data_IF_570786290821
#
_entry.id   IF_570786290821
#
_cell.length_a   1.000
_cell.length_b   1.000
_cell.length_c   1.000
_cell.angle_alpha   90.00
_cell.angle_beta   90.00
_cell.angle_gamma   90.00
#
_symmetry.space_group_name_H-M   'P 1'
#
loop_
_entity.id
_entity.type
_entity.pdbx_description
1 polymer ?
#
# COMPACT_ATOMS: atom_id res chain seq x y z
N UNK A 1 24.41 -0.91 -8.13
CA UNK A 1 23.97 -0.18 -8.53
C UNK A 1 22.10 -0.55 -8.93
N UNK A 2 21.71 0.72 -8.24
CA UNK A 2 20.00 0.22 -8.48
C UNK A 2 20.14 0.95 -9.67
N UNK A 3 19.48 0.49 -11.11
CA UNK A 3 19.46 1.18 -12.35
C UNK A 3 17.87 1.66 -11.96
N UNK A 4 17.88 2.94 -12.42
CA UNK A 4 16.31 4.01 -12.37
C UNK A 4 15.62 3.42 -13.33
N UNK A 5 16.11 2.98 -14.71
CA UNK A 5 16.06 2.54 -15.55
C UNK A 5 15.03 1.13 -15.55
N UNK A 6 15.45 0.14 -14.40
CA UNK A 6 15.49 -0.83 -13.95
C UNK A 6 14.11 -0.61 -12.85
N UNK A 7 13.98 0.21 -11.93
CA UNK A 7 12.86 0.54 -11.33
C UNK A 7 11.39 1.21 -12.12
N UNK A 8 11.94 2.06 -12.88
CA UNK A 8 11.33 2.82 -13.93
C UNK A 8 10.19 1.49 -14.14
N UNK A 9 10.80 0.21 -15.29
CA UNK A 9 9.94 -0.95 -16.05
C UNK A 9 9.11 -1.58 -14.67
N UNK A 10 9.77 -1.91 -13.60
CA UNK A 10 9.37 -2.54 -12.90
C UNK A 10 7.83 -2.13 -12.07
N UNK A 11 8.16 -0.36 -12.21
CA UNK A 11 6.97 0.25 -11.75
C UNK A 11 5.51 -0.09 -12.61
N UNK A 12 6.18 0.31 -14.17
CA UNK A 12 5.39 0.24 -14.88
C UNK A 12 4.53 -1.14 -15.33
N UNK A 13 5.57 -2.29 -15.27
CA UNK A 13 5.07 -3.52 -15.21
C UNK A 13 3.82 -4.01 -13.73
N UNK A 14 4.34 -3.58 -12.75
CA UNK A 14 3.56 -3.81 -11.47
C UNK A 14 1.73 -2.80 -11.57
N UNK A 15 1.98 -1.52 -12.20
CA UNK A 15 1.05 -0.85 -12.64
C UNK A 15 -0.11 -1.44 -13.02
N UNK A 16 0.62 -1.86 -14.60
CA UNK A 16 -0.08 -2.51 -15.38
C UNK A 16 -0.58 -3.99 -15.10
N UNK A 17 -0.03 -4.42 -13.97
CA UNK A 17 -0.07 -6.18 -14.00
C UNK A 17 -1.77 -5.85 -12.99
N UNK A 18 -1.39 -5.03 -11.96
CA UNK A 18 -2.36 -4.37 -11.29
C UNK A 18 -3.84 -4.04 -11.37
N UNK A 19 -3.73 -2.64 -12.32
CA UNK A 19 -4.77 -2.38 -13.23
C UNK A 19 -5.62 -3.01 -14.44
N UNK A 20 -5.04 -4.45 -14.82
CA UNK A 20 -5.25 -5.16 -15.78
C UNK A 20 -6.53 -5.64 -15.39
N UNK A 21 -6.38 -6.43 -14.40
CA UNK A 21 -8.08 -6.88 -13.48
C UNK A 21 -9.13 -5.43 -13.48
N UNK A 22 -9.19 -4.56 -12.48
CA UNK A 22 -10.14 -3.48 -12.58
C UNK A 22 -10.35 -2.78 -13.72
N UNK A 23 -9.60 -2.86 -14.51
CA UNK A 23 -9.83 -1.81 -15.71
C UNK A 23 -10.60 -3.14 -17.36
N UNK A 24 -10.42 -4.72 -16.69
CA UNK A 24 -11.52 -5.20 -17.57
C UNK A 24 -12.64 -4.77 -16.89
N UNK A 25 -12.70 -5.28 -15.36
CA UNK A 25 -14.12 -5.23 -14.71
C UNK A 25 -14.68 -4.18 -14.91
N UNK A 26 -14.15 -2.46 -14.76
CA UNK A 26 -14.70 -1.39 -15.03
C UNK A 26 -15.31 -1.48 -16.83
N UNK A 27 -14.50 -1.91 -17.53
CA UNK A 27 -14.90 -2.10 -19.22
C UNK A 27 -16.12 -2.80 -19.55
N UNK A 28 -16.46 -3.79 -18.93
CA UNK A 28 -17.81 -4.45 -18.83
C UNK A 28 -18.46 -4.24 -18.32
N UNK A 29 -18.65 -3.85 -16.74
CA UNK A 29 -19.55 -3.72 -15.91
C UNK A 29 -20.24 -1.98 -16.13
N UNK A 30 -19.05 -1.04 -15.99
CA UNK A 30 -19.33 0.23 -15.73
C UNK A 30 -19.20 1.28 -16.31
N UNK A 31 -18.53 1.14 -17.77
CA UNK A 31 -17.47 2.01 -18.37
C UNK A 31 -19.05 3.45 -19.19
N UNK A 32 -20.32 2.80 -18.82
CA UNK A 32 -20.94 3.88 -19.41
C UNK A 32 -22.17 4.15 -18.22
N UNK A 33 -21.19 4.32 -16.84
CA UNK A 33 -21.88 5.04 -15.60
C UNK A 33 -20.87 5.77 -15.17
N UNK A 34 -19.88 5.48 -15.22
CA UNK A 34 -18.67 6.66 -14.38
C UNK A 34 -17.50 6.40 -15.41
N UNK A 35 -16.46 7.68 -15.16
CA UNK A 35 -15.10 6.92 -15.38
C UNK A 35 -13.95 5.63 -14.66
N UNK A 36 -13.42 5.79 -15.30
CA UNK A 36 -12.18 5.06 -14.66
C UNK A 36 -11.90 5.04 -13.32
N UNK A 37 -11.45 6.21 -13.32
CA UNK A 37 -10.70 7.28 -12.36
C UNK A 37 -11.77 6.97 -11.13
N UNK A 38 -12.91 7.53 -11.24
CA UNK A 38 -13.78 7.67 -10.50
C UNK A 38 -14.47 6.57 -9.90
N UNK A 39 -14.27 5.55 -10.46
CA UNK A 39 -14.67 4.46 -9.98
C UNK A 39 -14.20 3.34 -9.13
N UNK A 40 -12.71 3.49 -9.56
CA UNK A 40 -11.60 3.47 -8.50
C UNK A 40 -11.13 4.26 -7.08
N UNK A 41 -12.05 5.09 -7.29
CA UNK A 41 -12.14 6.37 -6.39
C UNK A 41 -10.34 6.84 -6.29
N UNK A 42 -9.72 7.04 -7.80
CA UNK A 42 -8.64 7.66 -7.37
C UNK A 42 -8.92 9.15 -8.15
N UNK A 43 -9.66 9.92 -7.19
CA UNK A 43 -10.11 11.20 -7.05
C UNK A 43 -9.91 12.14 -6.08
N UNK A 44 -10.05 13.64 -5.83
CA UNK A 44 -9.51 14.63 -5.07
C UNK A 44 -10.33 14.05 -4.13
N UNK A 45 -9.01 14.74 -2.38
CA UNK A 45 -9.39 14.56 -1.39
C UNK A 45 -10.61 15.57 -1.54
N UNK A 46 -12.02 15.22 -0.76
CA UNK A 46 -12.38 15.97 -0.52
C UNK A 46 -12.82 16.97 0.67
N UNK A 47 -12.16 17.89 0.43
CA UNK A 47 -11.99 19.41 1.53
C UNK A 47 -13.76 19.27 2.33
N UNK A 48 -13.76 18.70 3.27
CA UNK A 48 -14.91 18.81 4.10
C UNK A 48 -15.33 20.13 5.31
N UNK A 49 -14.27 20.67 5.46
CA UNK A 49 -13.78 21.96 6.14
C UNK A 49 -13.76 21.44 7.69
N UNK A 50 -13.14 20.37 7.26
CA UNK A 50 -12.49 19.40 8.60
C UNK A 50 -11.18 18.78 8.84
N UNK A 51 -10.55 19.28 9.93
CA UNK A 51 -9.29 18.88 9.71
C UNK A 51 -8.70 17.38 10.13
N UNK A 52 -10.19 16.93 10.57
CA UNK A 52 -9.94 15.07 11.44
C UNK A 52 -9.75 14.33 10.33
N UNK A 53 -9.51 14.84 9.00
CA UNK A 53 -9.00 13.90 8.10
C UNK A 53 -7.93 13.45 7.84
N UNK A 54 -6.68 14.76 8.14
CA UNK A 54 -5.27 15.11 8.28
C UNK A 54 -5.21 14.07 9.14
N UNK A 55 -5.99 14.40 10.30
CA UNK A 55 -5.56 14.08 11.87
C UNK A 55 -5.51 12.14 11.41
N UNK A 56 -6.64 11.84 10.90
CA UNK A 56 -6.21 10.12 10.27
C UNK A 56 -5.25 10.05 9.99
N UNK A 57 -5.02 10.44 8.66
CA UNK A 57 -3.60 10.39 7.85
C UNK A 57 -2.05 10.24 8.60
N UNK A 58 -2.39 11.39 9.23
CA UNK A 58 -0.96 11.81 10.00
C UNK A 58 -0.88 10.53 11.19
N UNK A 59 -1.98 10.75 11.57
CA UNK A 59 -1.95 9.29 13.42
C UNK A 59 -1.82 8.12 12.78
N UNK A 60 -2.37 7.48 11.31
CA UNK A 60 -1.88 5.84 10.54
C UNK A 60 -0.75 5.78 10.59
N UNK A 61 -0.16 6.97 9.79
CA UNK A 61 1.37 7.07 8.86
C UNK A 61 1.98 7.05 10.35
N UNK A 62 2.14 7.82 11.62
CA UNK A 62 3.15 7.43 12.46
C UNK A 62 3.01 6.69 13.64
N UNK A 63 1.35 6.00 13.82
CA UNK A 63 1.51 4.39 14.28
C UNK A 63 1.76 3.50 13.60
N UNK A 64 1.96 3.63 12.59
CA UNK A 64 2.49 2.13 10.92
C UNK A 64 3.59 2.34 11.49
N UNK A 65 4.72 3.58 11.17
CA UNK A 65 6.06 3.41 11.02
C UNK A 65 6.68 2.92 12.44
N UNK A 66 5.52 3.32 13.63
CA UNK A 66 6.88 3.00 14.89
C UNK A 66 5.85 1.45 15.18
N UNK A 67 4.81 0.80 14.66
CA UNK A 67 4.20 -0.56 14.86
C UNK A 67 4.97 -1.56 13.95
N UNK A 68 5.62 -0.74 12.93
CA UNK A 68 6.66 -1.54 12.08
C UNK A 68 7.88 -1.61 12.26
N UNK A 69 8.28 -0.55 12.82
CA UNK A 69 9.99 -0.41 13.45
C UNK A 69 9.89 -1.35 14.59
N UNK A 70 8.86 -1.73 15.23
CA UNK A 70 8.98 -2.13 16.96
C UNK A 70 8.65 -3.65 16.62
N UNK A 71 7.62 -3.91 15.47
CA UNK A 71 7.29 -5.19 15.41
C UNK A 71 8.09 -5.69 14.45
N UNK A 72 7.75 -5.40 13.46
CA UNK A 72 8.16 -6.30 11.79
C UNK A 72 9.79 -6.20 12.28
N UNK A 73 10.68 -4.91 12.21
CA UNK A 73 11.86 -5.05 11.84
C UNK A 73 12.28 -5.56 13.07
N UNK A 74 12.26 -5.69 14.44
CA UNK A 74 12.89 -6.71 15.82
C UNK A 74 12.55 -7.77 15.37
N UNK A 75 11.65 -8.50 14.65
CA UNK A 75 10.98 -9.58 14.49
C UNK A 75 11.35 -10.31 13.27
N UNK A 76 11.36 -9.63 12.34
CA UNK A 76 12.62 -10.11 10.88
C UNK A 76 13.59 -9.41 10.28
N UNK A 77 14.65 -8.83 11.07
CA UNK A 77 15.69 -8.07 10.89
C UNK A 77 16.64 -8.02 9.53
N UNK A 78 17.02 -9.67 10.04
CA UNK A 78 17.67 -10.65 8.73
C UNK A 78 17.32 -10.65 7.20
N UNK A 79 15.74 -10.75 7.24
CA UNK A 79 15.02 -10.76 6.15
C UNK A 79 15.57 -9.25 5.07
N UNK A 80 15.98 -10.20 3.88
CA UNK A 80 16.19 -9.60 2.70
C UNK A 80 14.95 -9.02 2.29
N UNK A 81 14.40 -7.23 2.08
CA UNK A 81 13.08 -7.26 1.61
C UNK A 81 13.49 -6.34 0.25
N UNK A 82 12.77 -5.77 -0.20
CA UNK A 82 12.48 -5.10 -1.70
C UNK A 82 13.86 -3.76 -1.32
N UNK A 83 13.65 -2.94 -0.03
CA UNK A 83 13.88 -1.73 0.61
C UNK A 83 16.20 -2.07 0.51
N UNK A 84 15.71 -3.44 1.06
CA UNK A 84 17.56 -4.03 1.01
C UNK A 84 18.54 -3.78 -0.11
N UNK A 85 18.04 -3.49 -1.23
CA UNK A 85 18.53 -2.89 -2.61
C UNK A 85 19.11 -1.65 -1.92
N UNK A 86 18.34 -0.73 -1.61
CA UNK A 86 18.96 0.87 -1.55
C UNK A 86 20.19 1.04 -0.46
N UNK A 87 20.65 0.05 0.44
CA UNK A 87 21.48 0.17 1.56
C UNK A 87 22.68 0.39 1.75
N UNK A 88 23.02 1.80 1.90
CA UNK A 88 24.42 1.86 1.76
C UNK A 88 24.17 3.02 0.46
N UNK A 89 23.52 3.30 -0.11
CA UNK A 89 23.42 4.34 -1.03
C UNK A 89 23.54 6.10 -0.28
N UNK A 90 22.86 6.39 0.66
CA UNK A 90 22.78 7.44 1.10
C UNK A 90 21.91 8.22 0.15
N UNK A 91 21.93 9.59 0.06
CA UNK A 91 20.99 10.59 -0.89
C UNK A 91 20.92 9.55 -2.42
N UNK A 92 22.17 8.81 -3.01
CA UNK A 92 21.99 9.21 -4.11
C UNK A 92 20.60 7.24 -4.36
N UNK A 93 20.20 7.39 -3.85
CA UNK A 93 18.95 6.07 -3.41
C UNK A 93 17.54 6.73 -3.41
N UNK A 94 17.54 8.40 -3.35
CA UNK A 94 16.20 9.12 -2.94
C UNK A 94 15.77 8.60 -4.71
N UNK A 95 15.84 8.89 -5.80
CA UNK A 95 15.09 8.81 -7.14
C UNK A 95 14.24 7.39 -7.32
N UNK A 96 15.41 6.41 -6.73
CA UNK A 96 14.90 4.90 -6.90
C UNK A 96 13.92 4.61 -5.81
N UNK A 97 14.19 4.83 -4.73
CA UNK A 97 13.23 4.76 -3.57
C UNK A 97 11.87 5.53 -3.76
N UNK A 98 12.19 6.76 -4.42
CA UNK A 98 11.12 7.61 -4.87
C UNK A 98 10.24 6.96 -5.66
N UNK A 99 10.85 6.16 -6.87
CA UNK A 99 9.96 5.48 -7.72
C UNK A 99 9.29 4.52 -7.13
N UNK A 100 10.16 3.46 -6.48
CA UNK A 100 9.91 2.33 -5.97
C UNK A 100 8.46 2.58 -4.63
N UNK A 101 8.16 3.38 -4.00
CA UNK A 101 7.58 4.04 -3.35
C UNK A 101 5.90 4.21 -3.56
N UNK A 102 6.62 5.37 -4.64
CA UNK A 102 4.95 6.19 -5.06
C UNK A 102 4.27 5.61 -6.21
N UNK A 103 5.51 4.61 -6.78
CA UNK A 103 4.69 3.69 -8.13
C UNK A 103 5.10 2.50 -8.14
N UNK A 104 6.03 1.77 -7.77
CA UNK A 104 5.57 0.82 -8.08
C UNK A 104 5.34 -0.45 -7.07
N UNK A 105 4.98 0.02 -5.54
CA UNK A 105 4.46 -0.71 -4.80
C UNK A 105 3.08 0.13 -4.19
N UNK A 106 2.88 1.37 -3.69
CA UNK A 106 1.61 1.75 -2.96
C UNK A 106 0.66 1.93 -4.00
N UNK A 107 0.97 2.51 -5.55
CA UNK A 107 0.06 2.92 -6.55
C UNK A 107 -0.29 1.45 -6.48
N UNK A 108 0.05 0.55 -7.35
CA UNK A 108 -0.45 -0.49 -8.11
C UNK A 108 -1.11 -1.17 -6.68
N UNK A 109 -1.10 -1.33 -5.47
CA UNK A 109 -1.30 -2.22 -4.46
C UNK A 109 -2.69 -0.84 -4.24
N UNK A 110 -3.01 -0.09 -3.68
CA UNK A 110 -4.03 0.98 -3.41
C UNK A 110 -4.86 0.85 -4.61
N UNK A 111 -4.72 0.45 -5.80
CA UNK A 111 -5.82 0.26 -7.01
C UNK A 111 -6.45 -0.73 -6.95
N UNK A 112 -5.60 -2.03 -7.14
CA UNK A 112 -6.25 -3.43 -6.54
C UNK A 112 -6.73 -3.62 -5.37
N UNK A 113 -6.47 -2.95 -4.44
CA UNK A 113 -6.83 -3.46 -3.36
C UNK A 113 -8.15 -2.64 -2.21
N UNK A 114 -7.85 -1.61 -2.24
CA UNK A 114 -8.73 -0.51 -1.93
C UNK A 114 -9.78 0.18 -2.81
N UNK A 115 -9.02 0.15 -4.25
CA UNK A 115 -9.68 0.98 -5.35
C UNK A 115 -10.74 0.03 -5.66
N UNK A 116 -10.32 -1.09 -6.45
CA UNK A 116 -11.21 -2.36 -6.67
C UNK A 116 -11.74 -2.87 -5.68
N UNK A 117 -10.76 -4.60 -5.37
CA UNK A 117 -11.32 -5.05 -4.04
C UNK A 117 -12.32 -4.35 -2.82
N UNK A 118 -12.17 -3.69 -2.32
CA UNK A 118 -12.56 -3.17 -1.42
C UNK A 118 -14.21 -2.70 -1.65
N UNK A 119 -14.04 -1.54 -2.71
CA UNK A 119 -15.15 -1.27 -3.37
C UNK A 119 -16.31 -2.17 -4.17
N UNK A 120 -15.57 -3.35 -4.81
CA UNK A 120 -16.74 -4.34 -5.41
C UNK A 120 -17.06 -5.48 -4.48
N UNK A 121 -16.40 -5.64 -3.40
CA UNK A 121 -17.14 -6.32 -1.97
C UNK A 121 -18.18 -5.39 -1.12
N UNK A 122 -17.64 -4.07 -1.20
CA UNK A 122 -19.19 -3.14 -0.68
C UNK A 122 -20.00 -2.96 -1.18
N UNK A 123 -20.03 -3.79 -2.51
CA UNK A 123 -21.54 -3.67 -2.92
C UNK A 123 -22.51 -4.38 -2.74
N UNK A 124 -21.72 -5.78 -1.79
CA UNK A 124 -22.33 -7.29 -1.86
C UNK A 124 -22.94 -7.18 -0.36
N UNK A 125 -21.47 -6.64 0.34
CA UNK A 125 -20.92 -7.02 2.02
C UNK A 125 -21.31 -5.71 2.41
N UNK A 126 -21.28 -5.48 3.98
CA UNK A 126 -21.18 -4.32 4.78
C UNK A 126 -19.40 -4.25 4.58
N UNK A 127 -19.51 -2.63 4.77
CA UNK A 127 -18.05 -2.13 5.20
C UNK A 127 -17.42 -2.91 5.97
N UNK A 128 -17.38 -3.42 7.11
CA UNK A 128 -16.55 -4.54 7.93
C UNK A 128 -16.54 -5.49 7.21
N UNK A 129 -17.22 -6.11 6.87
CA UNK A 129 -17.00 -7.26 6.38
C UNK A 129 -15.76 -7.20 4.66
N UNK A 130 -16.50 -6.48 3.79
CA UNK A 130 -15.45 -6.23 2.96
C UNK A 130 -14.38 -5.67 3.64
N UNK A 131 -14.43 -5.24 4.32
CA UNK A 131 -12.54 -4.31 4.52
C UNK A 131 -11.68 -5.39 5.01
N UNK A 132 -12.31 -6.31 6.14
CA UNK A 132 -11.66 -7.38 6.54
C UNK A 132 -11.38 -8.17 5.36
N UNK A 133 -11.98 -9.06 4.39
CA UNK A 133 -11.79 -9.51 3.41
C UNK A 133 -10.29 -9.07 1.95
N UNK A 134 -10.75 -7.61 1.89
CA UNK A 134 -9.60 -7.28 1.12
C UNK A 134 -8.76 -6.97 2.31
N UNK A 135 -8.12 -6.72 3.44
CA UNK A 135 -7.20 -6.47 4.32
C UNK A 135 -6.65 -8.00 4.59
N UNK A 136 -7.44 -9.10 4.70
CA UNK A 136 -7.07 -10.40 5.07
C UNK A 136 -6.30 -10.81 3.65
N UNK A 137 -6.71 -10.42 2.44
CA UNK A 137 -5.96 -10.72 1.11
C UNK A 137 -5.19 -10.01 1.00
N UNK A 138 -4.93 -8.51 1.02
CA UNK A 138 -3.25 -7.97 1.73
C UNK A 138 -2.06 -8.28 2.52
N UNK A 139 -2.83 -9.16 3.58
CA UNK A 139 -1.95 -9.71 4.22
C UNK A 139 -1.46 -10.70 3.87
N UNK A 140 -2.38 -11.90 3.49
CA UNK A 140 -1.89 -13.07 2.92
C UNK A 140 -0.68 -12.93 2.10
N UNK A 141 -1.33 -12.31 0.91
CA UNK A 141 -0.13 -11.70 -0.03
C UNK A 141 1.41 -11.23 0.71
N UNK A 142 1.37 -10.90 1.36
CA UNK A 142 2.67 -10.27 2.27
C UNK A 142 3.37 -11.49 2.95
N UNK A 143 2.71 -12.18 3.60
CA UNK A 143 2.87 -13.31 4.37
C UNK A 143 3.54 -14.25 3.49
N UNK A 144 2.71 -14.82 2.13
CA UNK A 144 3.43 -15.93 1.32
C UNK A 144 4.81 -15.68 0.36
N UNK A 145 4.71 -14.19 0.44
CA UNK A 145 5.78 -13.28 -0.64
C UNK A 145 7.42 -14.41 0.45
N UNK A 146 7.14 -14.14 2.01
CA UNK A 146 8.34 -14.77 2.79
C UNK A 146 8.22 -16.20 3.51
N UNK A 147 7.19 -16.92 3.02
CA UNK A 147 6.84 -18.10 4.22
C UNK A 147 8.01 -19.16 3.92
N UNK A 148 9.01 -19.12 2.93
CA UNK A 148 10.21 -20.25 2.60
C UNK A 148 11.19 -19.46 3.12
N UNK A 149 11.46 -17.73 4.03
CA UNK A 149 12.32 -17.35 4.43
C UNK A 149 12.51 -16.88 5.92
N UNK A 150 11.02 -17.32 6.26
CA UNK A 150 11.13 -16.94 7.89
C UNK A 150 10.43 -18.35 8.50
N UNK A 151 9.90 -18.10 9.95
CA UNK A 151 9.46 -19.10 10.30
C UNK A 151 7.93 -19.27 10.09
N UNK A 152 7.04 -19.80 10.60
CA UNK A 152 5.09 -19.90 10.61
C UNK A 152 5.06 -18.39 11.64
N UNK A 153 5.49 -18.62 12.57
CA UNK A 153 5.39 -17.52 13.74
C UNK A 153 5.50 -16.05 12.97
N UNK A 154 6.74 -15.92 12.73
CA UNK A 154 7.32 -14.48 11.72
C UNK A 154 5.87 -14.26 10.20
N UNK A 155 6.06 -15.47 9.92
CA UNK A 155 4.87 -15.03 8.65
C UNK A 155 3.25 -14.52 9.14
N UNK A 156 3.14 -15.62 10.12
CA UNK A 156 1.63 -15.14 10.70
C UNK A 156 1.88 -13.25 11.31
N UNK A 157 3.30 -12.84 11.98
CA UNK A 157 3.28 -11.36 12.18
C UNK A 157 3.32 -10.67 11.18
N UNK A 158 3.98 -11.27 10.12
CA UNK A 158 3.99 -10.60 8.61
C UNK A 158 2.34 -9.95 8.27
N UNK A 159 2.06 -11.14 8.23
CA UNK A 159 0.38 -11.08 7.89
C UNK A 159 -0.80 -9.83 8.69
N UNK A 160 -0.49 -10.23 9.96
CA UNK A 160 -1.70 -9.85 10.74
C UNK A 160 -1.06 -8.20 10.67
N UNK A 161 0.20 -7.42 10.83
CA UNK A 161 0.79 -6.48 10.73
C UNK A 161 0.48 -5.50 9.49
N UNK A 162 0.95 -6.30 8.07
CA UNK A 162 -0.04 -6.15 7.23
C UNK A 162 -1.06 -5.65 6.63
N UNK A 163 -2.49 -7.05 7.24
CA UNK A 163 -3.47 -6.73 6.76
C UNK A 163 -3.93 -5.85 7.74
N UNK A 164 -3.37 -5.86 8.94
CA UNK A 164 -3.48 -5.14 9.81
C UNK A 164 -3.98 -3.19 9.11
N UNK A 165 -2.81 -2.97 9.18
CA UNK A 165 -2.32 -1.59 8.66
C UNK A 165 -3.20 -1.91 6.76
N UNK A 166 -3.50 -2.85 6.29
CA UNK A 166 -4.53 -2.93 5.32
C UNK A 166 -5.53 -2.11 5.89
N UNK A 167 -6.08 -2.98 6.57
CA UNK A 167 -7.84 -2.88 7.22
C UNK A 167 -7.65 -1.17 7.54
N UNK A 168 -7.06 -0.59 8.21
CA UNK A 168 -7.09 0.93 8.43
C UNK A 168 -7.16 1.56 7.23
N UNK A 169 -6.15 1.52 6.19
CA UNK A 169 -5.97 2.09 5.10
C UNK A 169 -7.66 2.28 4.42
N UNK A 170 -7.97 0.96 4.39
CA UNK A 170 -9.72 0.91 3.58
C UNK A 170 -10.31 1.75 4.76
N UNK A 171 -10.70 2.05 5.65
CA UNK A 171 -11.05 2.52 6.59
C UNK A 171 -10.64 3.87 6.56
N UNK A 172 -10.25 4.48 6.38
CA UNK A 172 -9.68 6.22 6.03
C UNK A 172 -9.84 6.64 4.70
N UNK A 173 -10.04 5.52 3.78
CA UNK A 173 -10.64 6.11 2.34
C UNK A 173 -11.86 6.11 2.28
N UNK A 174 -12.55 4.76 3.16
CA UNK A 174 -14.09 4.87 3.00
C UNK A 174 -14.99 5.77 3.70
N UNK A 175 -14.20 5.58 5.21
CA UNK A 175 -15.07 6.34 6.36
C UNK A 175 -14.42 8.08 6.43
N UNK A 176 -13.05 8.18 6.03
CA UNK A 176 -12.85 9.64 6.43
C UNK A 176 -12.10 10.37 5.22
N UNK A 177 -12.46 9.58 3.79
CA UNK A 177 -12.00 10.68 2.23
C UNK A 177 -12.82 10.19 2.11
N UNK A 178 -14.33 9.96 2.10
CA UNK A 178 -15.24 10.26 0.71
C UNK A 178 -14.92 9.28 -0.13
N UNK A 179 -14.22 8.02 0.17
CA UNK A 179 -13.82 7.07 -1.36
C UNK A 179 -12.75 6.85 -1.81
N UNK A 180 -12.01 8.02 -1.56
CA UNK A 180 -10.62 8.76 -2.37
C UNK A 180 -9.40 7.41 -1.60
N UNK A 181 -8.72 6.87 -2.82
CA UNK A 181 -7.49 5.98 -2.38
C UNK A 181 -6.58 6.96 -2.46
N UNK A 182 -6.43 8.47 -2.74
CA UNK A 182 -5.00 9.15 -2.28
C UNK A 182 -4.79 8.87 -1.07
N UNK A 183 -5.76 9.31 0.05
CA UNK A 183 -5.53 9.36 1.34
C UNK A 183 -4.16 8.17 1.85
N UNK A 184 -5.27 6.91 1.88
CA UNK A 184 -4.13 5.46 1.79
C UNK A 184 -2.57 5.61 0.55
N UNK A 185 -3.06 6.02 -0.18
CA UNK A 185 -1.71 5.61 -1.20
C UNK A 185 -1.00 6.82 -0.82
N UNK A 186 -0.93 8.08 -0.16
CA UNK A 186 -0.06 8.84 0.72
C UNK A 186 0.67 8.45 1.69
N UNK A 187 -0.33 8.28 2.58
CA UNK A 187 0.37 7.18 3.98
C UNK A 187 1.36 5.95 3.19
N UNK A 188 0.99 4.88 2.60
CA UNK A 188 1.78 3.84 2.03
C UNK A 188 2.78 4.34 1.31
N UNK A 189 2.74 5.37 0.21
CA UNK A 189 4.09 5.89 -0.09
C UNK A 189 5.07 6.58 0.57
N UNK A 190 4.53 7.28 1.88
CA UNK A 190 5.42 7.50 3.04
C UNK A 190 5.81 6.95 3.83
N UNK A 191 5.39 5.68 3.68
CA UNK A 191 6.19 4.76 4.61
C UNK A 191 7.16 4.35 4.54
N UNK A 192 6.79 3.98 2.65
CA UNK A 192 7.68 3.26 1.99
C UNK A 192 8.79 4.23 1.38
N UNK A 193 8.82 5.54 1.49
CA UNK A 193 10.01 6.37 1.55
C UNK A 193 11.02 6.48 2.75
N UNK A 194 10.07 6.00 3.91
CA UNK A 194 10.77 6.43 5.47
C UNK A 194 11.66 5.25 5.28
N UNK A 195 10.69 3.76 5.08
CA UNK A 195 11.90 2.67 5.30
C UNK A 195 12.72 2.42 4.29
N UNK A 196 12.68 2.86 2.62
CA UNK A 196 13.65 3.18 1.82
C UNK A 196 14.62 3.98 2.28
N UNK A 197 14.77 4.97 2.56
CA UNK A 197 15.38 6.06 2.95
C UNK A 197 16.27 5.32 4.47
N UNK A 198 15.32 4.78 5.56
CA UNK A 198 16.47 4.43 6.50
C UNK A 198 17.60 3.14 6.35
N UNK A 199 17.42 2.18 5.22
CA UNK A 199 17.77 1.28 5.08
C UNK A 199 19.03 1.87 3.99
N UNK A 200 18.75 2.84 3.33
CA UNK A 200 19.93 3.78 2.14
C UNK A 200 20.57 4.53 3.38
N UNK A 201 20.46 4.63 4.59
CA UNK A 201 21.56 5.75 5.19
C UNK A 201 22.30 4.42 6.53
N UNK A 202 21.65 3.19 6.31
CA UNK A 202 21.88 1.90 6.93
C UNK A 202 21.53 1.68 8.46
N UNK A 203 20.68 2.65 8.97
CA UNK A 203 19.50 3.03 9.71
C UNK A 203 18.90 1.44 10.36
N UNK A 204 18.34 0.62 9.37
CA UNK A 204 17.35 -0.13 9.32
C UNK A 204 18.40 -1.76 8.74
#
# INVERSE_FOLDING_TARGET
>A
MVSLIQQMTNALIQIVLFMLLPFIWWFVTARRKSSFLDWIGFKPLKDTGNHKMWLWIFLGLLSFTIFSYLVLYTTVKDLKTATSSFAGLGFQALPAVLIYSLFQTSLPEELLFRGFLLKRFSVCLSFGIANTIQAALFGLLHGLMFITEVSWLQTLVIILCTGGIAAYLGFVNEKKSGGSILASWIMHALANVITGMLSAFLLI
#
